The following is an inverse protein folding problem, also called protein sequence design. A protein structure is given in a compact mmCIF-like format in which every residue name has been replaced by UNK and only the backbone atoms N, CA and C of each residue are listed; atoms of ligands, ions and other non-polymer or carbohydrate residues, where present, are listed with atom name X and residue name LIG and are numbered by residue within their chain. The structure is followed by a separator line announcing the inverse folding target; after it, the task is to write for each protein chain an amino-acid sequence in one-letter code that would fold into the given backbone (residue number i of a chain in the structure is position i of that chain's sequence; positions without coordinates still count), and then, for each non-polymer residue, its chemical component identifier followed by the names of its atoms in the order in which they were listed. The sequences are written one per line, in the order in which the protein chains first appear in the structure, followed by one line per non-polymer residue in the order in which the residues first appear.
data_IF_649759507590
#
_entry.id   IF_649759507590
#
_cell.length_a   1.000
_cell.length_b   1.000
_cell.length_c   1.000
_cell.angle_alpha   90.00
_cell.angle_beta   90.00
_cell.angle_gamma   90.00
#
_symmetry.space_group_name_H-M   'P 1'
#
loop_
_entity.id
_entity.type
_entity.pdbx_description
1 polymer ?
#
# COMPACT_ATOMS: atom_id res chain seq x y z
N UNK A 1 -26.63 -36.97 -8.57
CA UNK A 1 -26.44 -36.01 -7.46
C UNK A 1 -25.56 -36.42 -6.92
N UNK A 2 -24.79 -35.23 -7.14
CA UNK A 2 -23.44 -35.27 -6.75
C UNK A 2 -23.90 -34.85 -5.29
N UNK A 3 -22.82 -35.28 -4.34
CA UNK A 3 -22.63 -34.32 -2.51
C UNK A 3 -21.61 -33.37 -2.72
N UNK A 4 -22.52 -32.71 -2.09
CA UNK A 4 -22.24 -31.20 -2.11
C UNK A 4 -21.26 -31.31 -1.05
N UNK A 5 -19.56 -31.06 -1.11
CA UNK A 5 -18.95 -31.26 0.48
C UNK A 5 -19.29 -29.73 1.20
N UNK A 6 -19.95 -29.61 2.29
CA UNK A 6 -19.84 -28.64 2.84
C UNK A 6 -18.46 -28.23 3.84
N UNK A 7 -17.45 -27.13 2.99
CA UNK A 7 -16.54 -26.77 3.35
C UNK A 7 -16.96 -25.66 4.70
N UNK A 8 -16.80 -26.33 5.73
CA UNK A 8 -16.61 -26.10 7.32
C UNK A 8 -15.63 -24.59 7.22
N UNK A 9 -16.51 -23.10 6.87
CA UNK A 9 -15.52 -22.31 6.95
C UNK A 9 -15.75 -21.67 8.57
N UNK A 10 -14.80 -22.54 9.03
CA UNK A 10 -14.43 -22.45 10.11
C UNK A 10 -13.37 -21.19 10.61
N UNK A 11 -13.12 -20.10 9.97
CA UNK A 11 -11.88 -18.93 9.86
C UNK A 11 -12.75 -17.94 10.72
N UNK A 12 -12.12 -17.92 12.12
CA UNK A 12 -12.10 -17.03 13.11
C UNK A 12 -11.78 -15.69 12.08
N UNK A 13 -12.09 -14.93 11.55
CA UNK A 13 -11.94 -13.83 10.50
C UNK A 13 -11.59 -12.34 11.91
N UNK A 14 -10.79 -12.74 12.63
CA UNK A 14 -10.56 -12.09 13.58
C UNK A 14 -9.48 -11.04 12.74
N UNK A 15 -9.12 -10.16 11.98
CA UNK A 15 -8.01 -9.17 11.19
C UNK A 15 -8.02 -8.42 12.50
N UNK A 16 -7.06 -8.43 12.99
CA UNK A 16 -6.26 -7.33 14.09
C UNK A 16 -6.05 -6.43 13.17
N UNK A 17 -5.69 -5.21 14.06
CA UNK A 17 -5.07 -4.08 13.31
C UNK A 17 -3.90 -4.36 12.84
N UNK A 18 -3.06 -4.99 13.49
CA UNK A 18 -1.96 -5.32 12.99
C UNK A 18 -1.73 -6.28 11.33
N UNK A 19 -2.46 -6.70 11.31
CA UNK A 19 -2.92 -8.03 9.94
C UNK A 19 -3.12 -6.64 9.02
N UNK A 20 -4.48 -5.68 9.80
CA UNK A 20 -4.67 -4.90 7.94
C UNK A 20 -3.68 -3.80 7.71
N UNK A 21 -2.77 -3.07 9.05
CA UNK A 21 -1.68 -2.85 8.32
C UNK A 21 -0.50 -3.56 7.60
N UNK A 22 -0.15 -4.58 7.76
CA UNK A 22 0.44 -5.17 7.62
C UNK A 22 0.06 -5.68 5.52
N UNK A 23 -1.46 -5.86 5.55
CA UNK A 23 -2.13 -6.00 4.05
C UNK A 23 -1.76 -4.77 3.48
N UNK A 24 -2.22 -3.73 3.86
CA UNK A 24 -1.84 -2.37 3.40
C UNK A 24 -0.51 -2.01 3.00
N UNK A 25 0.34 -2.03 3.78
CA UNK A 25 1.53 -1.63 3.49
C UNK A 25 2.32 -2.54 2.43
N UNK A 26 1.58 -3.66 2.53
CA UNK A 26 2.16 -4.96 1.09
C UNK A 26 1.52 -4.64 0.01
N UNK A 27 0.37 -3.78 -0.16
CA UNK A 27 -0.25 -3.32 -1.11
C UNK A 27 0.63 -1.39 -1.82
N UNK A 28 0.87 -1.28 -0.76
CA UNK A 28 1.52 0.25 -1.27
C UNK A 28 2.93 0.23 -1.32
N UNK A 29 3.77 -1.32 -1.07
CA UNK A 29 5.08 -1.44 -1.41
C UNK A 29 4.93 -1.97 -2.35
N UNK A 30 4.67 -1.94 -3.42
CA UNK A 30 4.24 -2.33 -4.90
C UNK A 30 5.64 -2.46 -5.60
N UNK A 31 6.27 -2.81 -6.92
CA UNK A 31 7.12 -3.16 -8.15
C UNK A 31 7.73 -1.18 -7.97
N UNK A 32 6.62 -0.24 -7.88
CA UNK A 32 7.12 0.65 -7.95
C UNK A 32 8.33 1.61 -7.44
N UNK A 33 8.51 0.56 -5.85
CA UNK A 33 9.45 1.12 -5.68
C UNK A 33 10.85 1.08 -6.23
N UNK A 34 11.22 0.23 -6.58
CA UNK A 34 12.08 -0.26 -7.62
C UNK A 34 12.85 0.54 -8.70
N UNK A 35 11.30 1.08 -9.61
CA UNK A 35 11.68 2.01 -10.59
C UNK A 35 11.57 3.46 -10.18
N UNK A 36 10.96 4.08 -9.37
CA UNK A 36 10.62 4.98 -8.92
C UNK A 36 12.11 6.13 -8.53
N UNK A 37 12.99 5.48 -7.77
CA UNK A 37 14.20 6.26 -7.41
C UNK A 37 15.21 6.75 -8.72
N UNK A 38 14.83 5.76 -9.56
CA UNK A 38 16.23 5.67 -10.69
C UNK A 38 15.10 7.17 -11.70
N UNK A 39 13.99 7.39 -11.66
CA UNK A 39 12.97 8.13 -12.67
C UNK A 39 13.73 9.22 -11.70
N UNK A 40 13.00 9.76 -10.72
CA UNK A 40 13.12 10.67 -9.78
C UNK A 40 14.10 11.47 -9.69
N UNK A 41 15.09 10.55 -9.64
CA UNK A 41 17.10 10.93 -9.42
C UNK A 41 17.12 11.43 -10.79
N UNK A 42 16.77 11.05 -12.06
CA UNK A 42 17.57 11.07 -13.37
C UNK A 42 16.29 12.85 -14.06
N UNK A 43 15.61 12.82 -13.21
CA UNK A 43 14.79 13.70 -13.70
C UNK A 43 14.92 15.44 -13.04
N UNK A 44 14.94 14.84 -11.43
CA UNK A 44 15.74 15.93 -10.52
C UNK A 44 16.99 16.47 -10.17
N UNK A 45 18.09 15.66 -11.07
CA UNK A 45 19.43 16.17 -11.04
C UNK A 45 20.04 16.30 -9.47
N UNK A 46 19.56 16.16 -8.52
CA UNK A 46 20.10 16.36 -7.34
C UNK A 46 19.26 15.19 -6.43
N UNK A 47 20.06 14.41 -5.57
CA UNK A 47 19.37 13.83 -4.41
C UNK A 47 18.38 13.97 -3.32
N UNK A 48 18.64 15.50 -3.04
CA UNK A 48 17.83 16.47 -1.87
C UNK A 48 16.75 16.83 -2.41
N UNK A 49 16.56 17.12 -3.94
CA UNK A 49 15.28 17.70 -4.76
C UNK A 49 14.44 16.07 -4.70
N UNK A 50 15.39 14.90 -4.99
CA UNK A 50 14.49 13.60 -5.10
C UNK A 50 13.29 13.17 -3.89
N UNK A 51 14.46 13.91 -2.95
CA UNK A 51 14.03 13.08 -1.20
C UNK A 51 12.38 14.09 -1.02
N UNK A 52 12.68 15.76 -1.56
CA UNK A 52 11.31 16.01 -1.38
C UNK A 52 10.27 15.83 -2.31
N UNK A 53 10.52 15.63 -3.59
CA UNK A 53 9.46 14.78 -4.11
C UNK A 53 9.03 13.86 -3.63
N UNK A 54 9.87 12.95 -3.19
CA UNK A 54 9.19 11.64 -2.30
C UNK A 54 8.64 11.65 -1.33
N UNK A 55 8.72 13.16 -0.32
CA UNK A 55 8.19 13.10 0.85
C UNK A 55 6.89 13.70 0.69
N UNK A 56 6.84 14.73 -0.66
CA UNK A 56 5.48 15.31 -1.11
C UNK A 56 4.43 14.63 -1.75
N UNK A 57 4.70 13.28 -2.39
CA UNK A 57 4.26 12.41 -2.68
C UNK A 57 3.61 11.58 -1.64
N UNK A 58 4.22 11.27 -0.80
CA UNK A 58 3.63 10.29 0.63
C UNK A 58 2.76 11.08 1.26
N UNK A 59 3.37 12.46 1.85
CA UNK A 59 2.28 13.10 2.23
C UNK A 59 0.79 13.49 1.40
N UNK A 60 0.68 13.64 -0.19
CA UNK A 60 0.04 13.97 -0.64
C UNK A 60 -1.17 12.55 -0.83
N UNK A 61 -0.09 11.39 -0.65
CA UNK A 61 -1.14 9.53 -0.69
C UNK A 61 -1.78 9.95 0.83
N UNK A 62 -1.10 10.28 1.82
CA UNK A 62 -1.67 10.67 3.03
C UNK A 62 -2.90 11.01 3.27
N UNK A 63 -3.32 12.34 2.92
CA UNK A 63 -4.51 12.90 2.68
C UNK A 63 -5.29 12.07 2.09
N UNK A 64 -5.09 11.75 0.39
CA UNK A 64 -5.64 11.01 -0.02
C UNK A 64 -6.70 9.50 0.87
N UNK A 65 -5.97 9.21 1.36
CA UNK A 65 -5.75 8.12 2.43
C UNK A 65 -6.98 8.27 3.68
N UNK A 66 -6.64 9.50 4.01
CA UNK A 66 -7.31 10.19 5.36
C UNK A 66 -8.73 10.83 4.59
N UNK A 67 -9.20 10.91 3.75
CA UNK A 67 -10.56 11.30 2.88
C UNK A 67 -11.06 9.72 2.37
N UNK A 68 -10.53 9.04 1.95
CA UNK A 68 -10.99 7.39 2.05
C UNK A 68 -11.65 7.38 3.16
N UNK A 69 -10.87 7.49 4.29
CA UNK A 69 -11.31 6.82 5.76
C UNK A 69 -12.42 7.82 6.20
N UNK A 70 -12.75 8.84 5.73
CA UNK A 70 -13.81 9.34 6.39
C UNK A 70 -14.93 9.52 5.19
N UNK A 71 -14.98 9.21 3.90
CA UNK A 71 -16.03 9.09 3.39
C UNK A 71 -16.57 7.49 3.21
#
# INVERSE_FOLDING_TARGET
MVPVEDYELSQERSLDVLDGVAIIVGVIIGAGIFVSPKGVLQYSGSIGQALVVWILSGVLSMVGALCYAEL
#
